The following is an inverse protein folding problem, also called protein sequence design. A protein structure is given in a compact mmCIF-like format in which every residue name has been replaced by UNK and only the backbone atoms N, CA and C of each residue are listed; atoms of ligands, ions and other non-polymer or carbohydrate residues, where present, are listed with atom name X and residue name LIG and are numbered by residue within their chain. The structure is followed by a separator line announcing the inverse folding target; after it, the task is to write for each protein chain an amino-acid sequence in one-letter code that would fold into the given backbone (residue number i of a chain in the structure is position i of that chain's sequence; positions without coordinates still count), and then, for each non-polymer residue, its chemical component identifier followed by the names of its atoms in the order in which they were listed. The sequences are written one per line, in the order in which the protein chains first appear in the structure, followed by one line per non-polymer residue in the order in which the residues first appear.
data_IF_885709559053
#
_entry.id   IF_885709559053
#
_cell.length_a   1.000
_cell.length_b   1.000
_cell.length_c   1.000
_cell.angle_alpha   90.00
_cell.angle_beta   90.00
_cell.angle_gamma   90.00
#
_symmetry.space_group_name_H-M   'P 1'
#
loop_
_entity.id
_entity.type
_entity.pdbx_description
1 polymer ?
#
# COMPACT_ATOMS: atom_id res chain seq x y z
N UNK A 1 -8.16 -11.37 8.04
CA UNK A 1 -7.67 -10.88 7.22
C UNK A 1 -7.02 -12.13 6.46
N UNK A 2 -6.67 -13.23 7.20
CA UNK A 2 -5.96 -14.53 6.93
C UNK A 2 -7.20 -15.83 6.51
N UNK A 3 -8.32 -15.48 6.53
CA UNK A 3 -9.63 -16.35 6.33
C UNK A 3 -9.48 -16.21 4.82
N UNK A 4 -9.53 -14.36 4.49
CA UNK A 4 -9.84 -13.88 3.69
C UNK A 4 -9.19 -14.47 2.24
N UNK A 5 -7.50 -14.23 2.71
CA UNK A 5 -6.68 -14.87 1.57
C UNK A 5 -6.54 -16.04 1.14
N UNK A 6 -7.59 -17.27 1.84
CA UNK A 6 -7.94 -18.78 1.73
C UNK A 6 -8.81 -18.86 1.13
N UNK A 7 -9.79 -17.62 1.66
CA UNK A 7 -11.54 -17.97 1.63
C UNK A 7 -12.04 -17.66 -0.09
N UNK A 8 -11.38 -16.22 -0.09
CA UNK A 8 -11.39 -15.72 -1.62
C UNK A 8 -10.63 -15.83 -2.94
N UNK A 9 -9.81 -16.67 -2.58
CA UNK A 9 -9.83 -17.41 -4.04
C UNK A 9 -10.31 -18.47 -4.68
N UNK A 10 -10.85 -19.48 -3.50
CA UNK A 10 -11.83 -20.44 -3.85
C UNK A 10 -13.21 -20.12 -4.34
N UNK A 11 -13.92 -19.04 -4.16
CA UNK A 11 -14.97 -18.42 -4.25
C UNK A 11 -14.71 -17.34 -5.68
N UNK A 12 -13.19 -17.49 -6.19
CA UNK A 12 -13.49 -16.88 -7.46
C UNK A 12 -13.34 -18.09 -8.34
N UNK A 13 -12.83 -19.01 -8.16
CA UNK A 13 -12.67 -20.56 -8.52
C UNK A 13 -14.11 -20.88 -8.80
N UNK A 14 -14.82 -20.92 -7.68
CA UNK A 14 -16.07 -21.52 -7.32
C UNK A 14 -17.12 -20.65 -7.96
N UNK A 15 -16.84 -19.33 -9.07
CA UNK A 15 -18.14 -18.96 -9.47
C UNK A 15 -17.29 -18.43 -11.00
N UNK A 16 -16.39 -18.93 -11.25
CA UNK A 16 -15.74 -19.05 -12.25
C UNK A 16 -15.45 -17.76 -12.87
N UNK A 17 -14.95 -16.51 -11.90
CA UNK A 17 -14.28 -15.53 -12.63
C UNK A 17 -13.43 -15.92 -13.73
N UNK A 18 -12.79 -14.94 -14.49
CA UNK A 18 -11.71 -14.86 -14.92
C UNK A 18 -10.81 -14.21 -14.67
N UNK A 19 -9.62 -14.97 -14.57
CA UNK A 19 -8.38 -14.01 -14.16
C UNK A 19 -8.23 -12.46 -13.68
N UNK A 20 -8.70 -11.59 -15.02
CA UNK A 20 -8.79 -10.53 -14.50
C UNK A 20 -9.85 -9.90 -13.55
N UNK A 21 -11.14 -10.23 -13.42
CA UNK A 21 -12.03 -9.89 -12.49
C UNK A 21 -11.63 -10.81 -11.20
N UNK A 22 -10.90 -11.75 -11.07
CA UNK A 22 -10.38 -12.06 -9.96
C UNK A 22 -9.61 -11.30 -9.45
N UNK A 23 -8.76 -10.87 -9.61
CA UNK A 23 -7.50 -10.02 -9.78
C UNK A 23 -8.07 -8.70 -8.73
N UNK A 24 -8.91 -8.14 -9.78
CA UNK A 24 -9.59 -7.15 -9.37
C UNK A 24 -10.41 -7.06 -7.95
N UNK A 25 -10.78 -8.22 -7.84
CA UNK A 25 -11.99 -8.66 -6.56
C UNK A 25 -11.08 -8.94 -5.17
N UNK A 26 -9.66 -9.50 -5.48
CA UNK A 26 -8.80 -9.63 -4.66
C UNK A 26 -7.92 -9.10 -4.36
N UNK A 27 -7.59 -7.80 -4.86
CA UNK A 27 -6.94 -6.59 -4.92
C UNK A 27 -7.68 -5.67 -4.08
N UNK A 28 -9.03 -5.15 -4.25
CA UNK A 28 -10.12 -4.59 -4.01
C UNK A 28 -10.36 -5.47 -2.62
N UNK A 29 -10.34 -6.26 -2.49
CA UNK A 29 -11.48 -6.91 -0.95
C UNK A 29 -9.89 -6.86 0.14
N UNK A 30 -8.80 -7.76 -0.25
CA UNK A 30 -7.50 -8.22 0.74
C UNK A 30 -7.83 -6.77 1.19
N UNK A 31 -7.13 -6.75 2.70
CA UNK A 31 -6.51 -5.33 3.26
C UNK A 31 -5.25 -5.23 3.09
N UNK A 32 -4.32 -6.16 3.34
CA UNK A 32 -2.86 -6.60 3.04
C UNK A 32 -2.47 -6.85 1.97
N UNK A 33 -0.98 -5.82 1.52
CA UNK A 33 -0.19 -6.24 -0.18
C UNK A 33 0.44 -7.38 -0.16
N UNK A 34 0.91 -8.02 0.79
CA UNK A 34 0.91 -9.29 0.98
C UNK A 34 0.03 -10.50 0.72
N UNK A 35 -0.65 -10.21 1.26
CA UNK A 35 -2.29 -11.26 1.53
C UNK A 35 -2.82 -11.09 -0.08
N UNK A 36 -2.51 -10.03 -0.82
CA UNK A 36 -3.00 -9.82 -1.94
C UNK A 36 -2.03 -10.53 -2.87
N UNK A 37 -0.88 -10.41 -2.50
CA UNK A 37 0.01 -10.96 -4.04
C UNK A 37 -0.50 -12.73 -3.20
N UNK A 38 -0.38 -12.67 -2.32
CA UNK A 38 0.05 -14.08 -1.44
C UNK A 38 -1.41 -15.22 -2.55
N UNK A 39 -2.54 -14.32 -2.55
CA UNK A 39 -4.28 -14.60 -2.77
C UNK A 39 -3.87 -14.71 -3.95
N UNK A 40 -3.75 -14.13 -4.69
CA UNK A 40 -3.36 -13.64 -6.33
C UNK A 40 -3.28 -14.34 -6.86
N UNK A 41 -1.58 -14.60 -6.91
CA UNK A 41 -0.93 -16.10 -7.38
C UNK A 41 -0.79 -17.75 -6.55
N UNK A 42 -1.82 -17.30 -6.25
CA UNK A 42 -2.44 -19.04 -6.16
C UNK A 42 -3.45 -19.34 -6.80
N UNK A 43 -4.18 -18.29 -7.06
CA UNK A 43 -5.43 -18.60 -8.11
C UNK A 43 -4.15 -18.45 -9.84
N UNK A 44 -3.91 -17.68 -10.38
CA UNK A 44 -3.20 -17.75 -11.60
C UNK A 44 -1.80 -16.51 -11.53
N UNK A 45 -1.19 -16.39 -12.16
CA UNK A 45 -0.16 -15.28 -12.79
C UNK A 45 -0.45 -13.95 -13.08
N UNK A 46 -1.66 -14.39 -13.92
CA UNK A 46 -2.19 -13.23 -14.31
C UNK A 46 -3.30 -12.56 -13.06
N UNK A 47 -4.06 -13.44 -12.41
CA UNK A 47 -4.95 -13.30 -11.11
C UNK A 47 -3.90 -12.67 -10.02
N UNK A 48 -2.70 -12.98 -10.09
CA UNK A 48 -1.77 -12.27 -9.29
C UNK A 48 -0.89 -10.69 -9.51
N UNK A 49 -0.69 -10.69 -11.05
CA UNK A 49 -0.59 -9.41 -11.06
C UNK A 49 -1.38 -8.35 -11.09
N UNK A 50 -2.69 -8.67 -11.55
CA UNK A 50 -3.98 -7.78 -11.94
C UNK A 50 -4.52 -7.25 -10.51
N UNK A 51 -4.61 -8.40 -9.07
CA UNK A 51 -4.34 -7.87 -7.92
C UNK A 51 -3.88 -7.00 -7.41
N UNK A 52 -2.03 -7.31 -7.21
CA UNK A 52 -1.09 -6.65 -7.38
C UNK A 52 -0.97 -5.04 -7.60
N UNK A 53 -1.41 -4.65 -8.81
CA UNK A 53 -1.58 -3.46 -9.60
C UNK A 53 -2.94 -2.94 -9.06
N UNK A 54 -3.71 -3.56 -8.76
CA UNK A 54 -4.97 -3.01 -8.09
C UNK A 54 -4.46 -2.22 -6.90
N UNK A 55 -4.12 -3.05 -5.95
CA UNK A 55 -3.61 -2.55 -5.09
C UNK A 55 -2.58 -1.72 -4.36
N UNK A 56 -1.31 -1.54 -5.31
CA UNK A 56 -1.01 -0.69 -5.40
C UNK A 56 -1.48 0.92 -5.89
N UNK A 57 -2.55 0.80 -6.98
CA UNK A 57 -2.77 2.29 -7.57
C UNK A 57 -4.31 2.66 -6.22
N UNK A 58 -4.65 1.57 -5.76
CA UNK A 58 -5.09 2.32 -4.10
C UNK A 58 -4.11 2.56 -3.13
N UNK A 59 -3.35 2.35 -2.56
CA UNK A 59 -2.29 2.42 -1.68
C UNK A 59 -1.95 4.06 -2.57
N UNK A 60 -1.62 4.06 -3.87
CA UNK A 60 -0.76 5.58 -4.31
C UNK A 60 -1.86 6.46 -4.22
N UNK A 61 -3.20 6.36 -4.25
CA UNK A 61 -4.59 6.89 -4.23
C UNK A 61 -4.35 7.54 -2.71
N UNK A 62 -3.71 6.67 -1.57
CA UNK A 62 -3.71 7.19 -0.50
C UNK A 62 -3.00 8.81 -0.13
N UNK A 63 -1.94 9.33 -0.85
CA UNK A 63 -0.94 10.21 -0.72
C UNK A 63 -1.81 11.45 -1.08
N UNK A 64 -2.74 11.27 -2.33
CA UNK A 64 -2.97 12.62 -2.91
C UNK A 64 -4.49 12.78 -1.35
N UNK A 65 -5.13 12.02 -1.09
CA UNK A 65 -6.26 11.96 -0.46
C UNK A 65 -5.69 12.95 1.00
N UNK A 66 -4.64 11.79 1.68
CA UNK A 66 -4.22 12.82 2.74
C UNK A 66 -3.89 14.16 2.37
N UNK A 67 -2.76 14.27 1.70
CA UNK A 67 -2.34 15.53 1.07
C UNK A 67 -3.49 16.82 1.42
N UNK A 68 -4.92 16.31 0.66
CA UNK A 68 -6.13 17.49 0.50
C UNK A 68 -6.72 17.53 1.96
N UNK A 69 -6.94 16.14 2.72
CA UNK A 69 -6.97 16.57 4.04
C UNK A 69 -6.62 17.47 5.32
N UNK A 70 -5.09 17.40 5.19
CA UNK A 70 -4.07 18.10 5.79
C UNK A 70 -4.06 19.63 5.34
N UNK A 71 -4.03 19.65 4.11
CA UNK A 71 -4.66 21.24 3.75
C UNK A 71 -5.82 21.45 4.20
N UNK A 72 -7.32 20.52 4.05
CA UNK A 72 -8.28 21.49 4.69
C UNK A 72 -8.53 21.60 6.42
N UNK A 73 -8.04 20.14 6.88
CA UNK A 73 -7.87 20.59 8.61
C UNK A 73 -6.45 22.03 8.65
N UNK A 74 -5.94 22.04 8.11
CA UNK A 74 -4.69 23.24 8.28
C UNK A 74 -5.65 24.53 7.85
N UNK A 75 -6.66 24.71 6.90
CA UNK A 75 -7.44 25.80 6.33
C UNK A 75 -8.42 26.01 7.91
N UNK A 76 -8.99 25.16 8.63
CA UNK A 76 -9.72 25.25 9.18
C UNK A 76 -9.38 25.43 10.66
N UNK A 77 -8.11 24.66 11.17
CA UNK A 77 -7.24 25.33 12.25
C UNK A 77 -6.60 26.97 12.43
N UNK A 78 -6.72 27.38 11.16
CA UNK A 78 -5.94 28.49 11.17
C UNK A 78 -7.42 29.92 11.74
N UNK A 79 -8.48 29.42 11.72
CA UNK A 79 -9.94 30.30 12.65
C UNK A 79 -9.89 29.98 13.70
N UNK A 80 -9.12 28.60 14.48
CA UNK A 80 -8.90 28.45 15.91
C UNK A 80 -7.62 29.33 16.31
N UNK A 81 -7.90 30.38 16.78
CA UNK A 81 -6.26 31.02 17.69
C UNK A 81 -5.98 29.89 19.26
N UNK A 82 -4.94 28.82 18.47
CA UNK A 82 -4.77 28.23 19.48
C UNK A 82 -3.22 27.74 19.27
N UNK A 83 -2.47 28.83 20.84
CA UNK A 83 -0.87 28.96 20.37
C UNK A 83 -0.06 27.26 21.04
N UNK A 84 -0.67 26.45 19.88
CA UNK A 84 0.13 25.53 19.98
C UNK A 84 1.28 25.13 18.84
N UNK A 85 2.06 24.02 19.09
CA UNK A 85 3.01 24.10 17.69
C UNK A 85 1.86 23.64 16.47
N UNK A 86 2.14 24.00 15.52
CA UNK A 86 1.73 23.84 14.33
C UNK A 86 1.96 22.40 13.56
N UNK A 87 1.14 21.04 13.57
CA UNK A 87 1.64 19.83 13.06
C UNK A 87 2.04 19.98 11.61
N UNK A 88 3.21 19.43 11.15
CA UNK A 88 3.69 20.06 9.60
C UNK A 88 2.41 19.30 8.48
N UNK A 89 2.34 20.29 7.79
CA UNK A 89 1.74 20.17 6.66
C UNK A 89 1.35 18.66 6.05
N UNK A 90 2.97 17.91 5.80
CA UNK A 90 2.70 16.84 5.13
C UNK A 90 3.70 16.00 6.48
N UNK A 91 3.21 14.83 6.37
CA UNK A 91 4.13 13.89 7.73
C UNK A 91 5.30 13.65 7.02
N UNK A 92 6.29 13.53 7.47
CA UNK A 92 7.93 13.78 6.78
C UNK A 92 7.69 12.88 5.61
N UNK A 93 7.06 11.21 5.75
CA UNK A 93 7.26 9.86 5.01
C UNK A 93 6.68 10.11 4.14
N UNK A 94 5.61 10.97 4.07
CA UNK A 94 5.39 11.30 2.96
C UNK A 94 6.07 12.25 1.68
N UNK A 95 6.39 12.98 2.14
CA UNK A 95 7.35 13.63 1.34
C UNK A 95 8.40 12.97 1.00
N UNK A 96 9.33 12.24 1.63
CA UNK A 96 9.83 11.33 1.05
C UNK A 96 9.93 10.26 0.01
N UNK A 97 8.12 9.67 0.77
CA UNK A 97 7.66 8.72 -0.72
C UNK A 97 7.23 9.43 -1.71
N UNK A 98 7.11 10.33 -1.75
CA UNK A 98 6.98 11.20 -2.80
C UNK A 98 8.16 11.85 -4.18
N UNK A 99 9.13 11.85 -3.21
CA UNK A 99 10.71 12.25 -3.55
C UNK A 99 11.20 10.97 -4.30
N UNK A 100 10.90 10.30 -3.64
CA UNK A 100 10.87 8.58 -4.36
C UNK A 100 10.40 8.14 -5.15
N UNK A 101 9.39 8.02 -5.45
CA UNK A 101 8.64 7.76 -6.26
C UNK A 101 8.67 8.26 -7.77
N UNK A 102 9.04 9.96 -7.52
CA UNK A 102 9.73 10.67 -8.81
C UNK A 102 10.55 10.45 -9.35
N UNK A 103 11.82 10.44 -8.26
CA UNK A 103 12.93 10.01 -8.80
C UNK A 103 13.23 8.43 -9.39
N UNK A 104 12.51 7.72 -8.97
CA UNK A 104 11.80 6.25 -9.54
C UNK A 104 11.23 6.20 -10.57
N UNK A 105 10.04 7.19 -11.20
CA UNK A 105 9.49 7.18 -12.25
C UNK A 105 10.08 8.01 -13.50
N UNK A 106 11.30 8.49 -13.01
CA UNK A 106 12.52 9.36 -14.05
C UNK A 106 13.75 8.18 -14.63
N UNK A 107 13.73 7.46 -13.32
CA UNK A 107 14.67 6.18 -14.21
C UNK A 107 15.76 6.55 -13.66
N UNK A 108 15.97 7.36 -12.80
CA UNK A 108 17.43 7.98 -12.21
C UNK A 108 18.09 7.60 -10.67
N UNK A 109 17.27 5.78 -10.66
CA UNK A 109 17.68 5.08 -9.74
C UNK A 109 18.55 3.97 -10.28
N UNK A 110 19.68 3.67 -10.19
CA UNK A 110 20.50 2.65 -10.57
C UNK A 110 19.63 1.29 -10.36
N UNK A 111 19.54 0.37 -10.83
CA UNK A 111 19.16 -1.00 -10.11
C UNK A 111 19.47 -1.36 -9.02
N UNK A 112 20.84 -1.56 -8.91
CA UNK A 112 21.59 -1.85 -7.07
C UNK A 112 21.03 -1.38 -6.25
N UNK A 113 20.80 -0.03 -6.38
CA UNK A 113 20.20 0.60 -4.97
C UNK A 113 18.60 0.21 -4.67
N UNK A 114 17.60 0.22 -6.00
CA UNK A 114 16.34 -0.86 -6.33
C UNK A 114 16.67 -2.41 -5.02
N UNK A 115 17.22 -2.64 -5.67
CA UNK A 115 17.85 -4.01 -5.14
C UNK A 115 18.13 -4.35 -3.72
N UNK A 116 18.70 -3.41 -3.33
CA UNK A 116 19.06 -3.34 -1.94
C UNK A 116 18.38 -2.44 -0.69
N UNK A 117 17.48 -1.56 -1.38
CA UNK A 117 16.44 -0.74 -0.53
C UNK A 117 15.52 -2.10 -0.84
N UNK A 118 14.95 -2.43 -1.42
CA UNK A 118 13.51 -4.03 -2.25
C UNK A 118 14.01 -4.81 -0.84
N UNK A 119 15.37 -5.40 -0.81
CA UNK A 119 15.82 -6.27 0.71
C UNK A 119 16.00 -5.32 2.25
N UNK A 120 16.60 -4.40 2.10
CA UNK A 120 16.08 -3.81 3.20
C UNK A 120 14.30 -3.01 3.35
N UNK A 121 13.71 -2.78 2.63
CA UNK A 121 12.85 -3.23 2.53
C UNK A 121 11.74 -4.43 3.44
N UNK A 122 11.94 -5.70 2.94
CA UNK A 122 11.43 -6.77 3.51
C UNK A 122 11.79 -7.52 4.51
N UNK A 123 13.35 -6.76 5.36
CA UNK A 123 13.69 -7.21 6.56
C UNK A 123 13.03 -5.97 7.58
N UNK A 124 12.99 -5.05 7.44
CA UNK A 124 11.96 -3.47 7.89
C UNK A 124 10.61 -3.73 8.14
N UNK A 125 9.78 -4.55 7.17
CA UNK A 125 8.48 -5.32 7.04
C UNK A 125 8.79 -6.22 8.17
N UNK A 126 9.58 -7.35 8.04
CA UNK A 126 9.45 -8.56 9.06
C UNK A 126 9.72 -8.25 10.22
N UNK A 127 10.96 -7.41 10.79
CA UNK A 127 11.09 -6.40 12.15
C UNK A 127 9.82 -6.05 12.76
N UNK A 128 9.08 -5.29 11.65
CA UNK A 128 8.09 -4.79 11.93
C UNK A 128 6.33 -5.43 12.43
N UNK A 129 6.63 -6.64 11.67
CA UNK A 129 5.41 -7.24 12.09
C UNK A 129 5.85 -8.50 13.09
N UNK A 130 7.01 -8.65 13.38
CA UNK A 130 7.72 -9.16 14.50
C UNK A 130 7.33 -8.33 15.78
N UNK A 131 7.48 -7.41 15.29
CA UNK A 131 7.50 -6.56 16.83
C UNK A 131 6.36 -6.33 16.91
N UNK A 132 5.07 -6.25 15.91
CA UNK A 132 4.01 -5.83 16.09
C UNK A 132 3.06 -7.13 17.23
N UNK A 133 3.72 -8.83 17.00
CA UNK A 133 3.38 -9.53 17.45
C UNK A 133 3.63 -9.60 18.71
N UNK A 134 4.80 -9.36 19.15
CA UNK A 134 5.33 -9.50 20.70
C UNK A 134 4.71 -8.45 21.49
N UNK A 135 3.58 -7.79 21.07
CA UNK A 135 3.28 -6.34 21.86
C UNK A 135 1.57 -6.91 22.40
N UNK A 136 1.11 -8.15 22.06
CA UNK A 136 0.49 -8.66 22.88
C UNK A 136 0.28 -9.01 24.23
#
# INVERSE_FOLDING_TARGET
STIAMIVYPILTKFYEFNDEVSGVFLGGTIHDVAQVVGAGFSVSNETGEVATLVKLIRVAMLAPVVLVISVLVRRHAEDADTGGKRPPVLPTFVIGFLIFATLNSLGLIPTFVLETMSSLSRWALLVSIAAVGMKK
#
